data_IF_479667686415
#
_entry.id   IF_479667686415
#
_cell.length_a   1.000
_cell.length_b   1.000
_cell.length_c   1.000
_cell.angle_alpha   90.00
_cell.angle_beta   90.00
_cell.angle_gamma   90.00
#
_symmetry.space_group_name_H-M   'P 1'
#
loop_
_entity.id
_entity.type
_entity.pdbx_description
1 polymer ?
#
# COMPACT_ATOMS: atom_id res chain seq x y z
N UNK A 1 3.59 -5.77 -1.96
CA UNK A 1 3.38 -7.28 -1.59
C UNK A 1 4.15 -7.70 -0.45
N UNK A 2 5.59 -7.57 -0.44
CA UNK A 2 6.59 -8.52 0.34
C UNK A 2 6.68 -7.90 1.22
N UNK A 3 6.52 -6.25 1.34
CA UNK A 3 6.48 -5.98 2.39
C UNK A 3 5.09 -6.22 3.51
N UNK A 4 4.26 -6.34 2.83
CA UNK A 4 2.67 -6.71 3.69
C UNK A 4 2.54 -8.30 4.43
N UNK A 5 3.57 -7.84 5.22
CA UNK A 5 3.73 -9.79 6.09
C UNK A 5 2.06 -9.79 7.15
N UNK A 6 1.22 -8.61 7.11
CA UNK A 6 -0.10 -8.68 7.91
C UNK A 6 -1.22 -8.69 7.01
N UNK A 7 -2.68 -9.18 7.79
CA UNK A 7 -3.92 -9.19 6.38
C UNK A 7 -3.94 -7.31 6.28
N UNK A 8 -3.74 -6.85 7.23
CA UNK A 8 -4.47 -5.05 7.02
C UNK A 8 -3.35 -4.66 6.54
N UNK A 9 -1.94 -5.12 6.26
CA UNK A 9 -1.06 -4.05 4.86
C UNK A 9 -1.06 -4.97 3.60
N UNK A 10 -1.87 -5.94 3.67
CA UNK A 10 -2.09 -6.64 1.92
C UNK A 10 -3.63 -5.91 1.63
N UNK A 11 -4.79 -6.74 2.79
CA UNK A 11 -6.06 -6.25 1.80
C UNK A 11 -6.96 -4.89 2.44
N UNK A 12 -6.05 -4.05 3.74
CA UNK A 12 -6.38 -2.86 3.85
C UNK A 12 -7.10 -3.03 5.01
N UNK A 13 -7.90 -1.97 5.82
CA UNK A 13 -8.34 -1.84 7.44
C UNK A 13 -9.43 -2.09 6.85
N UNK A 14 -10.50 -2.99 8.30
CA UNK A 14 -11.57 -3.12 8.11
C UNK A 14 -12.68 -1.80 8.06
N UNK A 15 -13.70 -2.06 7.27
CA UNK A 15 -14.83 -1.40 7.35
C UNK A 15 -15.87 -1.83 7.43
N UNK A 16 -16.67 -1.65 7.83
CA UNK A 16 -17.57 -2.27 8.90
C UNK A 16 -18.46 -0.90 8.40
N UNK A 17 -20.42 -1.41 9.29
CA UNK A 17 -21.50 -0.38 9.24
C UNK A 17 -20.94 0.58 10.12
N UNK A 18 -21.16 1.49 9.56
CA UNK A 18 -21.09 2.89 10.30
C UNK A 18 -19.52 3.72 10.58
N UNK A 19 -18.68 2.94 9.73
CA UNK A 19 -16.79 3.33 9.81
C UNK A 19 -16.52 4.41 8.84
N UNK A 20 -15.94 5.20 8.90
CA UNK A 20 -15.53 6.19 8.07
C UNK A 20 -15.65 5.60 6.64
N UNK A 21 -15.89 5.96 5.37
CA UNK A 21 -15.81 5.35 4.30
C UNK A 21 -14.52 5.11 3.40
N UNK A 22 -13.62 5.94 4.02
CA UNK A 22 -12.12 5.71 3.57
C UNK A 22 -11.35 4.98 4.30
N UNK A 23 -11.27 3.98 4.73
CA UNK A 23 -10.58 2.89 5.66
C UNK A 23 -9.10 3.29 4.92
N UNK A 24 -7.84 2.79 5.52
CA UNK A 24 -6.37 2.23 4.84
C UNK A 24 -6.95 1.57 4.18
N UNK A 25 -6.37 1.79 2.69
CA UNK A 25 -6.32 1.10 1.41
C UNK A 25 -5.18 -0.24 1.87
N UNK A 26 -5.58 -1.41 1.25
CA UNK A 26 -4.32 -2.49 1.41
C UNK A 26 -3.08 -1.96 0.25
N UNK A 27 -1.95 -2.41 0.37
CA UNK A 27 -0.55 -2.10 -0.43
C UNK A 27 -0.81 -2.78 -1.88
N UNK A 28 -1.53 -3.61 -2.20
CA UNK A 28 -1.72 -3.93 -3.62
C UNK A 28 -2.84 -2.73 -4.15
N UNK A 29 -3.80 -2.22 -3.77
CA UNK A 29 -5.01 -1.30 -4.53
C UNK A 29 -4.30 -0.42 -4.26
N UNK A 30 -3.37 0.23 -3.03
CA UNK A 30 -2.64 1.25 -3.51
C UNK A 30 -1.45 1.34 -4.42
N UNK A 31 -0.68 -0.01 -4.59
CA UNK A 31 0.48 0.19 -5.52
C UNK A 31 0.86 -1.35 -5.29
N UNK A 32 0.41 -2.31 -6.62
CA UNK A 32 0.87 -1.70 -8.20
C UNK A 32 -0.47 -1.23 -8.52
N UNK A 33 -1.77 -1.40 -8.05
CA UNK A 33 -3.20 -1.74 -9.06
C UNK A 33 -3.52 -0.30 -9.11
N UNK A 34 -3.33 0.92 -8.33
CA UNK A 34 -3.86 2.37 -8.69
C UNK A 34 -3.11 2.64 -10.01
N UNK A 35 -1.75 2.45 -9.61
CA UNK A 35 -0.82 2.72 -10.38
C UNK A 35 -1.19 2.21 -12.43
N UNK A 36 -1.63 1.19 -12.36
CA UNK A 36 -1.83 0.32 -13.65
C UNK A 36 -2.89 1.32 -14.32
N UNK A 37 -4.21 1.09 -13.20
CA UNK A 37 -5.15 2.24 -13.62
C UNK A 37 -4.91 3.86 -14.07
N UNK A 38 -4.11 4.07 -13.71
CA UNK A 38 -3.94 5.68 -14.28
C UNK A 38 -2.88 5.42 -15.53
N UNK A 39 -1.79 4.89 -15.85
CA UNK A 39 -0.95 4.73 -16.68
C UNK A 39 -1.95 4.18 -17.68
N UNK A 40 -3.01 3.09 -17.36
CA UNK A 40 -3.82 2.67 -19.00
C UNK A 40 -4.80 3.95 -19.25
N UNK A 41 -5.16 4.46 -17.96
CA UNK A 41 -6.09 5.76 -18.24
C UNK A 41 -5.54 6.53 -19.74
N UNK A 42 -6.31 6.94 -20.56
CA UNK A 42 -5.95 7.95 -21.58
C UNK A 42 -5.70 9.18 -21.16
N UNK A 43 -4.85 9.48 -21.11
CA UNK A 43 -4.34 11.29 -20.72
C UNK A 43 -5.19 12.17 -21.10
N UNK A 44 -5.33 11.96 -22.60
CA UNK A 44 -6.18 13.59 -22.88
C UNK A 44 -7.45 13.44 -22.70
N UNK A 45 -8.15 12.13 -21.59
CA UNK A 45 -9.70 12.61 -20.98
C UNK A 45 -9.46 13.56 -19.75
N UNK A 46 -10.52 14.15 -19.22
CA UNK A 46 -10.48 14.93 -17.81
C UNK A 46 -10.00 14.27 -16.92
N UNK A 47 -10.46 12.90 -16.65
CA UNK A 47 -10.53 11.64 -15.59
C UNK A 47 -9.49 10.63 -16.10
N UNK A 48 -8.95 10.72 -17.01
CA UNK A 48 -8.49 9.62 -18.05
C UNK A 48 -8.89 8.13 -17.99
N UNK A 49 -9.73 8.57 -18.51
CA UNK A 49 -10.89 7.37 -18.72
C UNK A 49 -10.50 6.83 -20.40
N UNK A 50 -10.28 5.44 -19.92
CA UNK A 50 -11.36 4.59 -19.05
C UNK A 50 -10.96 4.06 -18.07
N UNK A 51 -10.21 3.37 -18.12
CA UNK A 51 -8.69 2.62 -17.05
C UNK A 51 -8.97 3.85 -15.70
N UNK A 52 -8.31 5.26 -16.12
CA UNK A 52 -8.34 5.82 -14.91
C UNK A 52 -9.22 6.27 -13.90
N UNK A 53 -10.56 6.15 -13.96
CA UNK A 53 -11.44 6.48 -13.51
C UNK A 53 -12.42 5.57 -12.94
N UNK A 54 -12.64 5.03 -11.58
CA UNK A 54 -13.68 3.52 -11.73
C UNK A 54 -14.34 3.85 -11.75
N UNK A 55 -15.56 4.77 -12.14
CA UNK A 55 -16.96 5.12 -12.82
C UNK A 55 -16.87 4.85 -14.28
N UNK A 56 -15.52 4.37 -14.76
CA UNK A 56 -15.62 3.88 -16.57
C UNK A 56 -14.05 2.83 -16.36
N UNK A 57 -13.94 2.61 -15.39
CA UNK A 57 -12.45 1.54 -15.76
C UNK A 57 -13.25 0.15 -16.20
N UNK A 58 -14.22 -0.43 -15.99
CA UNK A 58 -15.13 -1.73 -16.41
C UNK A 58 -15.56 -1.61 -17.75
N UNK A 59 -15.47 -0.49 -18.62
CA UNK A 59 -15.33 -0.26 -20.13
C UNK A 59 -14.54 -0.53 -20.94
N UNK A 60 -13.37 -0.46 -21.06
CA UNK A 60 -12.05 -1.14 -21.06
C UNK A 60 -12.06 -2.65 -20.68
N UNK A 61 -11.93 -3.69 -21.95
CA UNK A 61 -11.66 -4.73 -21.39
C UNK A 61 -10.67 -5.10 -20.36
N UNK A 62 -9.81 -4.39 -20.80
CA UNK A 62 -8.60 -4.79 -20.37
C UNK A 62 -8.67 -4.85 -17.81
N UNK A 63 -9.63 -4.43 -17.84
CA UNK A 63 -10.04 -4.31 -16.89
C UNK A 63 -10.16 -5.22 -15.95
N UNK A 64 -10.92 -6.37 -16.71
CA UNK A 64 -11.03 -7.56 -16.01
C UNK A 64 -9.74 -8.32 -16.16
N UNK A 65 -8.66 -8.08 -16.79
CA UNK A 65 -7.19 -8.85 -16.99
C UNK A 65 -6.38 -8.39 -15.79
N UNK A 66 -6.40 -6.67 -15.79
CA UNK A 66 -5.79 -6.46 -14.53
C UNK A 66 -6.29 -7.07 -13.38
N UNK A 67 -7.41 -6.98 -13.24
CA UNK A 67 -8.22 -7.59 -11.50
C UNK A 67 -7.89 -9.15 -11.54
N UNK A 68 -8.18 -10.15 -12.74
CA UNK A 68 -7.45 -11.13 -12.56
C UNK A 68 -5.97 -11.31 -11.99
N UNK A 69 -4.92 -10.65 -12.23
CA UNK A 69 -3.97 -10.84 -11.76
C UNK A 69 -4.08 -10.54 -10.04
N UNK A 70 -4.74 -8.99 -10.06
CA UNK A 70 -5.04 -8.82 -8.70
C UNK A 70 -5.83 -9.97 -7.47
N UNK A 71 -6.83 -10.82 -8.26
CA UNK A 71 -6.66 -11.73 -7.42
C UNK A 71 -6.06 -12.92 -7.26
N UNK A 72 -5.73 -13.49 -8.48
CA UNK A 72 -4.04 -13.84 -8.15
C UNK A 72 -3.16 -13.40 -6.90
N UNK A 73 -2.42 -12.26 -7.04
CA UNK A 73 -1.45 -11.87 -6.09
C UNK A 73 -2.32 -12.24 -4.53
N UNK A 74 -3.23 -12.40 -4.45
CA UNK A 74 -3.93 -12.65 -3.00
C UNK A 74 -3.80 -13.88 -2.65
N UNK A 75 -4.18 -14.64 -3.66
CA UNK A 75 -3.56 -16.53 -4.01
C UNK A 75 -2.39 -16.67 -3.78
N UNK A 76 -1.40 -15.63 -4.49
CA UNK A 76 0.07 -15.96 -4.10
C UNK A 76 0.44 -15.32 -2.52
N UNK A 77 0.32 -14.60 -2.41
CA UNK A 77 0.34 -13.87 -1.06
C UNK A 77 0.47 -14.87 0.26
N UNK A 78 -0.74 -15.36 0.40
CA UNK A 78 -0.56 -16.77 1.18
C UNK A 78 0.15 -17.62 1.18
N UNK A 79 1.04 -17.80 0.18
CA UNK A 79 1.90 -19.14 -0.20
C UNK A 79 3.39 -18.20 0.25
N UNK A 80 3.68 -17.31 0.85
CA UNK A 80 4.49 -16.70 0.80
C UNK A 80 4.76 -16.99 2.31
N UNK A 81 6.33 -16.78 2.69
CA UNK A 81 6.73 -16.84 3.76
C UNK A 81 6.14 -16.06 4.99
N UNK A 82 5.65 -16.93 6.25
CA UNK A 82 5.64 -15.99 7.32
C UNK A 82 4.01 -16.35 7.74
N UNK A 83 3.38 -15.60 8.85
CA UNK A 83 2.26 -15.89 8.99
C UNK A 83 1.12 -15.35 8.24
N UNK A 84 1.38 -15.19 6.85
CA UNK A 84 -0.13 -14.78 6.36
C UNK A 84 -0.83 -15.46 6.24
N UNK A 85 -1.90 -14.34 7.21
CA UNK A 85 -3.53 -14.89 6.52
C UNK A 85 -4.15 -13.83 6.94
N UNK A 86 -5.51 -14.08 5.59
CA UNK A 86 -6.31 -12.99 5.19
C UNK A 86 -7.13 -12.70 6.94
N UNK A 87 -8.07 -12.18 6.39
CA UNK A 87 -8.91 -11.76 7.42
C UNK A 87 -10.40 -13.14 8.05
N UNK A 88 -9.77 -14.67 7.51
CA UNK A 88 -10.60 -15.82 7.83
C UNK A 88 -10.84 -15.91 9.28
N UNK A 89 -10.46 -15.12 10.25
CA UNK A 89 -10.70 -15.39 11.62
C UNK A 89 -11.68 -14.57 12.44
N UNK A 90 -12.05 -13.31 11.31
CA UNK A 90 -13.12 -11.89 11.17
C UNK A 90 -14.41 -12.67 10.62
N UNK A 91 -15.45 -13.05 12.06
CA UNK A 91 -16.51 -13.21 11.64
C UNK A 91 -17.49 -11.90 10.48
N UNK A 92 -17.01 -10.70 11.19
CA UNK A 92 -17.59 -9.20 10.20
C UNK A 92 -17.35 -9.52 8.71
N UNK A 93 -16.10 -9.43 8.49
CA UNK A 93 -15.58 -9.80 7.05
C UNK A 93 -15.88 -11.21 6.43
N UNK A 94 -15.89 -12.22 6.79
CA UNK A 94 -16.70 -13.20 6.45
C UNK A 94 -17.98 -13.45 5.88
N UNK A 95 -19.02 -12.87 7.00
CA UNK A 95 -20.61 -12.24 6.43
C UNK A 95 -20.73 -11.30 6.09
N UNK A 96 -19.62 -10.24 5.63
CA UNK A 96 -20.00 -9.36 4.44
C UNK A 96 -20.78 -9.63 3.57
N UNK A 97 -21.78 -9.21 3.07
CA UNK A 97 -22.47 -9.33 1.43
C UNK A 97 -22.56 -8.96 0.45
N UNK A 98 -22.57 -9.74 -0.70
CA UNK A 98 -22.32 -8.97 -1.88
C UNK A 98 -23.79 -9.18 -2.89
N UNK A 99 -23.90 -8.36 -3.51
CA UNK A 99 -24.98 -8.77 -4.92
C UNK A 99 -24.57 -9.04 -6.15
N UNK A 100 -24.74 -9.72 -7.64
CA UNK A 100 -24.53 -9.85 -8.52
C UNK A 100 -25.67 -10.64 -9.14
N UNK A 101 -25.72 -10.27 -10.40
CA UNK A 101 -26.43 -11.05 -11.61
C UNK A 101 -25.61 -12.04 -12.06
N UNK A 102 -25.87 -13.38 -11.85
CA UNK A 102 -25.48 -14.41 -12.41
C UNK A 102 -25.60 -14.97 -14.09
N UNK A 103 -24.92 -15.62 -14.76
CA UNK A 103 -24.96 -16.06 -16.23
C UNK A 103 -27.01 -16.23 -16.45
N UNK A 104 -27.18 -16.60 -15.45
CA UNK A 104 -29.28 -16.82 -15.93
C UNK A 104 -29.96 -15.65 -15.83
N UNK A 105 -29.49 -14.18 -15.39
CA UNK A 105 -30.18 -12.85 -15.03
C UNK A 105 -30.71 -13.18 -13.51
N UNK A 106 -30.46 -14.06 -12.71
CA UNK A 106 -30.86 -13.92 -11.43
C UNK A 106 -29.89 -12.92 -10.75
N UNK A 107 -30.36 -12.78 -9.44
CA UNK A 107 -30.23 -11.90 -8.53
C UNK A 107 -29.54 -12.42 -7.32
N UNK A 108 -28.13 -12.70 -7.05
CA UNK A 108 -27.43 -13.69 -6.44
C UNK A 108 -26.85 -12.99 -4.99
N UNK A 109 -27.20 -13.15 -3.96
CA UNK A 109 -26.62 -12.57 -2.49
C UNK A 109 -25.06 -13.87 -2.42
N UNK A 110 -23.98 -12.98 -2.34
CA UNK A 110 -22.94 -13.94 -1.87
C UNK A 110 -22.40 -13.46 -0.86
N UNK A 111 -21.65 -13.94 -0.23
CA UNK A 111 -20.33 -13.86 1.03
C UNK A 111 -19.01 -14.35 0.80
N UNK A 112 -18.52 -13.24 1.58
CA UNK A 112 -16.89 -13.24 1.31
C UNK A 112 -16.04 -14.83 1.63
N UNK A 113 -16.83 -15.28 2.63
CA UNK A 113 -16.44 -16.99 3.37
C UNK A 113 -16.52 -17.58 2.46
N UNK A 114 -17.17 -17.59 1.02
CA UNK A 114 -17.54 -18.36 0.04
C UNK A 114 -16.72 -18.31 -0.66
N UNK A 115 -15.93 -16.98 -0.90
CA UNK A 115 -14.93 -17.09 -2.29
C UNK A 115 -13.31 -17.39 -1.60
N UNK A 116 -13.07 -17.51 -0.93
CA UNK A 116 -11.86 -18.35 0.06
C UNK A 116 -10.88 -19.35 -0.70
N UNK A 117 -11.17 -19.70 -1.29
CA UNK A 117 -10.86 -21.12 -1.89
C UNK A 117 -11.49 -20.95 -3.50
N UNK A 118 -10.36 -20.66 -4.22
CA UNK A 118 -10.61 -20.66 -5.53
C UNK A 118 -11.12 -21.46 -6.68
N UNK A 119 -10.69 -22.93 -5.88
CA UNK A 119 -11.11 -24.22 -6.41
C UNK A 119 -12.52 -24.64 -6.00
N UNK A 120 -13.30 -24.15 -4.99
CA UNK A 120 -14.41 -23.96 -4.32
C UNK A 120 -15.20 -23.50 -5.64
N UNK A 121 -14.73 -22.32 -5.73
CA UNK A 121 -15.17 -21.33 -7.31
C UNK A 121 -15.00 -22.05 -8.54
N UNK A 122 -14.25 -23.14 -8.50
CA UNK A 122 -14.02 -23.67 -9.99
C UNK A 122 -12.87 -23.51 -10.72
N UNK A 123 -12.20 -22.36 -10.54
CA UNK A 123 -10.98 -22.09 -11.10
C UNK A 123 -9.88 -21.74 -10.29
N UNK A 124 -8.71 -21.79 -11.16
CA UNK A 124 -7.10 -21.79 -10.68
C UNK A 124 -6.21 -20.85 -11.45
N UNK A 125 -5.47 -20.27 -11.03
CA UNK A 125 -4.00 -19.56 -12.06
C UNK A 125 -3.27 -20.88 -12.65
N UNK A 126 -2.83 -20.35 -13.87
CA UNK A 126 -1.43 -21.10 -14.14
C UNK A 126 -0.10 -21.21 -12.88
N UNK A 127 0.39 -22.02 -13.24
CA UNK A 127 1.80 -22.38 -12.80
C UNK A 127 2.84 -21.47 -13.22
N UNK A 128 3.17 -19.58 -13.21
CA UNK A 128 4.04 -19.29 -13.95
C UNK A 128 5.23 -18.66 -12.97
N UNK A 129 6.52 -18.03 -13.39
CA UNK A 129 7.80 -17.64 -12.83
C UNK A 129 7.70 -16.62 -12.01
N UNK A 130 8.13 -16.83 -10.97
CA UNK A 130 7.85 -15.49 -9.67
C UNK A 130 9.24 -14.47 -9.76
N UNK A 131 9.82 -13.48 -10.71
CA UNK A 131 11.00 -13.19 -10.64
C UNK A 131 10.91 -12.43 -10.19
N UNK A 132 9.96 -11.76 -9.31
CA UNK A 132 10.07 -10.23 -8.51
C UNK A 132 10.26 -10.97 -6.60
N UNK A 133 10.03 -12.20 -6.64
CA UNK A 133 10.57 -12.85 -5.53
C UNK A 133 12.48 -13.11 -5.13
N UNK A 134 12.79 -13.09 -6.18
CA UNK A 134 14.13 -12.92 -6.66
C UNK A 134 15.23 -11.59 -6.48
N UNK A 135 14.65 -10.62 -6.51
CA UNK A 135 15.02 -9.19 -7.18
C UNK A 135 14.32 -8.46 -5.99
N UNK A 136 14.98 -8.90 -4.38
CA UNK A 136 14.24 -7.57 -3.58
C UNK A 136 15.38 -6.42 -3.38
N UNK A 137 15.15 -5.42 -2.84
CA UNK A 137 15.22 -3.83 -3.29
C UNK A 137 17.11 -4.29 -2.20
N UNK A 138 17.96 -3.48 -2.57
CA UNK A 138 18.99 -3.20 -2.05
C UNK A 138 19.43 -2.02 -2.26
N UNK A 139 20.31 -1.45 -0.96
CA UNK A 139 20.86 -0.27 -0.36
C UNK A 139 21.90 0.14 -1.27
N UNK A 140 22.25 1.20 -2.13
CA UNK A 140 23.70 1.81 -2.51
C UNK A 140 24.41 2.73 -1.71
N UNK A 141 23.89 3.24 -0.61
CA UNK A 141 24.13 3.86 0.37
C UNK A 141 24.99 2.93 1.55
N UNK A 142 25.74 3.52 2.30
CA UNK A 142 26.59 2.71 2.98
C UNK A 142 25.92 3.30 4.70
N UNK A 143 26.18 2.15 4.93
CA UNK A 143 25.16 2.72 6.62
C UNK A 143 25.59 4.41 7.62
N UNK A 144 27.15 4.08 7.20
CA UNK A 144 27.26 5.54 7.98
C UNK A 144 27.41 6.88 6.74
N UNK A 145 27.01 6.98 5.71
CA UNK A 145 26.36 8.20 5.17
C UNK A 145 25.32 8.44 5.33
N UNK A 146 24.44 7.22 5.62
CA UNK A 146 23.07 7.57 6.21
C UNK A 146 22.64 8.24 7.68
N UNK A 147 23.82 8.20 8.57
CA UNK A 147 23.93 8.16 10.00
C UNK A 147 24.23 10.04 9.62
N UNK A 148 25.10 10.39 9.06
CA UNK A 148 25.93 11.63 8.85
C UNK A 148 24.66 12.24 8.28
N UNK A 149 23.88 12.37 6.99
CA UNK A 149 22.95 12.62 6.75
C UNK A 149 21.74 12.84 7.48
N UNK A 150 21.63 12.21 8.45
CA UNK A 150 20.51 11.91 9.26
C UNK A 150 20.61 13.40 10.50
N UNK A 151 21.97 13.40 11.52
CA UNK A 151 22.41 14.06 12.20
C UNK A 151 22.07 15.70 12.46
N UNK A 152 22.14 16.44 10.99
CA UNK A 152 21.90 17.43 11.15
C UNK A 152 20.16 17.67 11.00
N UNK A 153 19.20 16.61 10.75
CA UNK A 153 17.81 16.80 10.27
C UNK A 153 17.43 16.22 12.10
N UNK A 154 18.17 15.28 13.00
CA UNK A 154 18.32 14.92 13.86
C UNK A 154 18.12 15.90 15.42
N UNK A 155 19.28 17.15 14.90
CA UNK A 155 19.03 18.39 15.87
C UNK A 155 17.84 19.91 14.93
N UNK A 156 17.19 19.63 14.23
CA UNK A 156 16.33 20.24 13.80
C UNK A 156 15.08 20.20 14.60
N UNK A 157 14.23 21.34 14.39
CA UNK A 157 12.80 20.85 14.65
C UNK A 157 12.02 20.31 14.24
N UNK A 158 10.98 19.12 15.05
CA UNK A 158 10.16 18.70 13.84
C UNK A 158 9.40 19.08 13.23
N UNK A 159 9.07 18.77 12.12
CA UNK A 159 7.78 19.58 11.30
C UNK A 159 6.45 19.72 11.97
N UNK A 160 5.85 20.48 11.80
CA UNK A 160 4.61 20.60 12.40
C UNK A 160 3.01 20.06 11.55
N UNK A 161 2.56 19.11 12.06
CA UNK A 161 0.97 18.92 11.74
C UNK A 161 -0.01 19.35 11.72
N UNK A 162 -0.82 19.69 11.05
CA UNK A 162 -0.67 19.29 10.03
C UNK A 162 0.08 19.80 8.73
N UNK A 163 0.38 19.14 7.70
CA UNK A 163 1.46 19.84 6.58
C UNK A 163 0.70 19.73 5.83
N UNK A 164 0.71 20.70 5.22
CA UNK A 164 -0.19 20.34 3.45
C UNK A 164 1.95 20.14 2.86
N UNK A 165 1.28 18.96 1.73
CA UNK A 165 2.48 18.33 0.97
C UNK A 165 2.78 18.80 -0.52
N UNK A 166 3.45 20.01 -0.15
CA UNK A 166 3.88 20.81 -1.51
C UNK A 166 5.02 20.47 -1.77
N UNK A 167 5.66 20.06 -0.86
CA UNK A 167 7.44 19.88 -1.17
C UNK A 167 7.76 18.83 -0.64
N UNK A 168 9.11 18.42 -0.70
CA UNK A 168 9.98 17.28 0.02
C UNK A 168 9.86 17.42 1.12
N UNK A 169 9.28 16.96 1.74
CA UNK A 169 9.97 16.96 3.80
C UNK A 169 9.70 16.01 4.72
N UNK A 170 10.98 16.15 5.08
CA UNK A 170 11.46 15.04 5.77
C UNK A 170 11.11 15.35 7.31
N UNK A 171 10.69 14.27 8.36
CA UNK A 171 10.48 14.11 9.66
C UNK A 171 11.02 13.40 10.74
N UNK A 172 11.66 13.24 11.81
CA UNK A 172 12.41 12.15 12.70
C UNK A 172 10.59 11.58 12.95
N UNK A 173 11.23 10.15 12.71
CA UNK A 173 9.64 9.38 13.76
C UNK A 173 10.24 9.00 15.07
N UNK A 174 10.14 8.35 15.62
CA UNK A 174 10.79 7.51 16.92
C UNK A 174 9.47 6.25 16.72
N UNK A 175 10.74 5.15 17.07
CA UNK A 175 10.35 3.80 17.13
C UNK A 175 9.91 3.70 18.50
N UNK A 176 9.29 2.84 18.60
CA UNK A 176 8.49 2.35 20.08
C UNK A 176 9.73 1.31 20.57
N UNK A 177 10.21 0.49 19.57
CA UNK A 177 11.47 -0.42 20.03
C UNK A 177 12.41 -0.91 19.59
N UNK A 178 13.51 -0.96 20.05
CA UNK A 178 14.93 -1.07 19.52
C UNK A 178 15.24 -2.70 19.27
N UNK A 179 16.21 -2.99 18.16
CA UNK A 179 16.64 -4.19 19.00
C UNK A 179 15.74 -5.43 19.19
N UNK A 180 14.45 -5.40 18.11
CA UNK A 180 14.14 -6.59 18.30
C UNK A 180 14.12 -8.00 18.15
N UNK A 181 13.54 -8.89 19.38
CA UNK A 181 14.39 -10.26 18.68
C UNK A 181 13.66 -11.00 17.39
N UNK A 182 14.39 -12.14 16.84
CA UNK A 182 13.73 -12.83 15.75
C UNK A 182 11.96 -13.06 15.80
N UNK A 183 11.83 -13.52 17.02
CA UNK A 183 10.55 -13.48 17.30
C UNK A 183 9.63 -12.68 17.55
N UNK A 184 10.36 -11.32 18.25
CA UNK A 184 9.39 -10.29 18.32
C UNK A 184 8.74 -9.78 17.11
N UNK A 185 10.06 -10.04 15.96
CA UNK A 185 9.49 -9.63 14.51
C UNK A 185 8.61 -10.45 14.00
N UNK A 186 8.70 -11.89 14.01
CA UNK A 186 7.60 -12.97 13.34
C UNK A 186 6.41 -12.60 14.06
N UNK A 187 6.09 -12.09 15.07
CA UNK A 187 4.62 -12.11 15.96
C UNK A 187 4.42 -10.32 15.48
N UNK A 188 5.32 -9.36 15.37
CA UNK A 188 4.60 -7.90 15.13
C UNK A 188 4.95 -7.42 13.92
N UNK A 189 4.74 -7.16 13.05
CA UNK A 189 5.69 -5.81 12.23
C UNK A 189 5.37 -4.62 12.68
N UNK A 190 6.46 -3.96 12.45
CA UNK A 190 7.07 -2.77 12.92
C UNK A 190 6.15 -1.99 11.83
N UNK A 191 5.42 -1.10 11.67
CA UNK A 191 4.87 -0.51 10.39
C UNK A 191 5.02 1.21 10.81
N UNK A 192 5.36 1.70 9.45
CA UNK A 192 5.10 2.91 9.46
C UNK A 192 3.13 3.35 9.12
N UNK A 193 3.19 4.38 10.04
CA UNK A 193 1.61 4.90 9.68
C UNK A 193 1.68 6.23 9.46
N UNK A 194 1.07 6.46 8.42
CA UNK A 194 0.42 7.99 7.65
C UNK A 194 -1.23 8.14 8.47
N UNK A 195 -1.46 8.98 9.01
CA UNK A 195 -2.33 9.14 9.29
C UNK A 195 -2.95 10.06 8.63
N UNK A 196 -4.72 10.76 8.83
CA UNK A 196 -5.10 11.94 8.77
C UNK A 196 -4.69 12.87 7.20
N UNK A 197 -4.23 11.82 5.99
CA UNK A 197 -4.10 12.16 4.66
C UNK A 197 -5.23 12.40 4.42
N UNK A 198 -5.38 14.33 3.96
CA UNK A 198 -6.91 15.04 3.22
C UNK A 198 -6.31 15.17 2.32
N UNK A 199 -7.25 15.28 1.13
CA UNK A 199 -7.54 15.35 0.24
C UNK A 199 -8.67 15.86 -0.76
N UNK A 200 -9.39 15.86 -1.87
CA UNK A 200 -10.45 15.94 -2.62
C UNK A 200 -10.58 14.89 -3.80
N UNK A 201 -11.64 14.37 -3.33
CA UNK A 201 -11.85 13.00 -3.84
C UNK A 201 -11.76 13.38 -5.77
N UNK A 202 -12.26 14.42 -6.30
CA UNK A 202 -12.04 14.59 -7.63
C UNK A 202 -10.42 14.85 -8.05
N UNK A 203 -9.04 14.84 -7.45
CA UNK A 203 -7.64 15.03 -7.77
C UNK A 203 -7.05 13.34 -7.35
N UNK A 204 -6.49 12.90 -8.44
CA UNK A 204 -5.34 12.07 -8.52
C UNK A 204 -4.34 12.60 -7.63
N UNK A 205 -4.16 11.82 -6.51
CA UNK A 205 -3.53 12.30 -5.39
C UNK A 205 -1.60 11.10 -5.32
N UNK A 206 -0.48 11.45 -5.58
CA UNK A 206 0.62 10.78 -5.68
C UNK A 206 1.50 11.60 -4.75
N UNK A 207 2.28 10.46 -3.59
CA UNK A 207 3.57 11.15 -3.30
C UNK A 207 4.34 9.21 -3.14
N UNK A 208 5.22 9.74 -2.76
CA UNK A 208 6.40 8.96 -2.29
C UNK A 208 7.00 8.75 -1.03
N UNK A 209 6.91 7.57 -0.31
CA UNK A 209 7.40 7.32 1.03
C UNK A 209 9.22 6.48 1.24
N UNK A 210 10.38 7.32 1.62
CA UNK A 210 11.32 6.59 1.74
C UNK A 210 11.74 6.76 3.39
N UNK A 211 12.60 5.91 3.78
CA UNK A 211 12.75 5.81 4.76
C UNK A 211 14.86 5.88 5.01
N UNK A 212 15.31 6.82 6.01
CA UNK A 212 16.72 7.00 6.04
C UNK A 212 17.09 7.56 4.74
N UNK A 213 16.48 8.18 3.88
CA UNK A 213 17.42 8.44 2.79
C UNK A 213 17.77 9.83 2.50
N UNK A 214 18.16 10.54 1.55
CA UNK A 214 18.98 11.68 1.73
C UNK A 214 17.65 12.46 0.74
N UNK A 215 17.31 13.84 1.16
CA UNK A 215 16.34 14.71 0.56
C UNK A 215 17.43 15.04 -1.02
N UNK A 216 18.08 15.10 -0.78
CA UNK A 216 19.02 15.99 -2.14
C UNK A 216 18.98 15.00 -3.38
N UNK A 217 19.04 13.58 -2.87
CA UNK A 217 19.52 12.46 -3.79
C UNK A 217 18.82 11.13 -3.00
N UNK A 218 17.14 11.05 -4.10
CA UNK A 218 16.62 10.01 -3.08
C UNK A 218 16.66 8.91 -4.08
N UNK A 219 16.73 8.10 -3.52
CA UNK A 219 16.58 6.52 -4.05
C UNK A 219 15.61 6.13 -4.87
N UNK A 220 15.64 5.88 -6.04
CA UNK A 220 14.80 4.78 -6.76
C UNK A 220 13.43 3.83 -6.05
N UNK A 221 12.57 3.35 -6.74
CA UNK A 221 11.39 2.45 -6.12
C UNK A 221 12.29 1.43 -5.92
N UNK A 222 13.21 0.41 -6.80
CA UNK A 222 13.90 -0.60 -6.75
C UNK A 222 15.23 -0.72 -5.40
N UNK A 223 15.24 0.61 -4.55
CA UNK A 223 15.90 0.44 -4.00
C UNK A 223 15.57 0.31 -2.48
N UNK A 224 16.12 0.03 -1.30
CA UNK A 224 15.50 -0.30 0.10
C UNK A 224 15.06 1.01 0.68
N UNK A 225 15.58 2.09 0.32
CA UNK A 225 15.02 3.53 1.06
C UNK A 225 13.71 3.56 0.60
N UNK A 226 13.42 3.12 -0.65
CA UNK A 226 11.89 3.51 -0.83
C UNK A 226 11.11 2.66 -0.30
N UNK A 227 10.04 2.91 0.55
CA UNK A 227 9.37 2.06 1.03
C UNK A 227 7.61 1.79 0.18
N UNK A 228 7.57 2.63 -0.26
CA UNK A 228 6.13 2.78 -1.03
C UNK A 228 5.99 4.04 -1.42
N UNK A 229 4.38 3.79 -2.30
CA UNK A 229 3.22 5.48 -3.00
C UNK A 229 2.65 5.08 -2.18
N UNK A 230 1.95 6.33 -1.75
CA UNK A 230 0.41 6.51 -1.69
C UNK A 230 0.09 6.48 -3.14
N UNK A 231 -1.24 6.12 -3.91
CA UNK A 231 -1.71 6.88 -4.66
C UNK A 231 -2.88 6.71 -4.77
N UNK A 232 -4.07 7.32 -4.71
CA UNK A 232 -5.35 7.49 -4.89
C UNK A 232 -5.91 8.44 -6.51
N UNK A 233 -6.52 7.02 -6.75
CA UNK A 233 -7.20 7.19 -8.12
C UNK A 233 -8.61 8.60 -8.21
N UNK A 234 -9.07 9.41 -9.33
CA UNK A 234 -10.31 9.92 -9.06
C UNK A 234 -11.33 9.32 -8.84
N UNK A 235 -12.35 9.73 -7.73
CA UNK A 235 -13.48 9.10 -7.03
C UNK A 235 -14.44 10.16 -7.06
N UNK A 236 -15.12 10.67 -7.94
CA UNK A 236 -16.61 11.33 -8.03
C UNK A 236 -16.13 12.97 -7.52
N UNK A 237 -17.62 13.23 -6.72
CA UNK A 237 -17.65 14.64 -7.21
C UNK A 237 -17.01 15.84 -5.62
N UNK A 238 -15.96 15.73 -5.57
CA UNK A 238 -14.97 16.47 -4.93
C UNK A 238 -15.31 17.04 -3.11
N UNK A 239 -15.89 15.45 -2.58
CA UNK A 239 -15.76 15.60 -1.45
C UNK A 239 -14.58 15.49 -0.95
N UNK A 240 -14.12 15.81 0.36
CA UNK A 240 -12.92 15.87 1.17
C UNK A 240 -12.69 14.24 1.63
N UNK A 241 -11.40 13.64 1.25
CA UNK A 241 -11.25 12.42 1.52
C UNK A 241 -10.61 12.87 2.58
N UNK A 242 -10.31 11.41 4.23
CA UNK A 242 -9.25 11.55 4.72
C UNK A 242 -9.55 9.82 5.18
N UNK A 243 -7.74 9.94 4.85
CA UNK A 243 -7.49 8.45 5.07
C UNK A 243 -6.04 8.08 5.27
N UNK A 244 -5.55 7.41 6.19
CA UNK A 244 -4.46 6.70 6.12
C UNK A 244 -3.41 5.75 5.45
N UNK A 245 -2.46 5.71 5.49
CA UNK A 245 -1.58 4.86 4.36
C UNK A 245 -0.72 4.24 5.66
N UNK A 246 -0.43 2.60 5.75
CA UNK A 246 0.63 1.53 6.19
C UNK A 246 1.56 0.95 5.48
N UNK A 247 2.73 0.95 6.04
CA UNK A 247 4.29 0.90 5.42
C UNK A 247 4.27 -0.39 6.20
N UNK A 248 5.00 -1.65 6.04
CA UNK A 248 5.54 -2.84 6.98
C UNK A 248 7.21 -2.49 6.68
N UNK A 249 7.85 -1.75 7.88
CA UNK A 249 9.05 -1.31 7.93
C UNK A 249 10.47 -2.39 8.33
N UNK A 250 9.89 -3.66 9.10
CA UNK A 250 10.31 -4.72 9.50
C UNK A 250 11.96 -4.84 8.76
N UNK A 251 11.57 -5.10 7.79
CA UNK A 251 12.54 -5.88 6.82
C UNK A 251 13.17 -4.44 5.92
N UNK A 252 12.86 -3.73 5.93
CA UNK A 252 13.80 -2.26 5.55
C UNK A 252 14.80 -2.00 6.29
N UNK A 253 14.43 -1.29 7.73
CA UNK A 253 15.24 -1.53 9.45
C UNK A 253 16.30 -2.11 9.08
N UNK A 254 16.25 -3.53 8.88
CA UNK A 254 16.89 -4.71 8.67
C UNK A 254 17.81 -4.84 7.52
N UNK A 255 17.64 -4.19 6.70
CA UNK A 255 17.99 -4.23 5.18
C UNK A 255 19.10 -2.58 5.43
N UNK A 256 18.69 -1.63 6.02
CA UNK A 256 19.11 -0.47 6.25
C UNK A 256 20.02 -0.64 7.31
N UNK A 257 20.53 -1.88 8.24
CA UNK A 257 21.24 -1.76 9.23
C UNK A 257 20.75 -0.61 10.59
N UNK A 258 19.44 -0.35 10.33
CA UNK A 258 19.15 0.72 10.97
C UNK A 258 18.22 0.28 12.56
N UNK A 259 18.24 -1.02 12.77
CA UNK A 259 17.64 -1.51 14.20
C UNK A 259 18.09 -0.95 15.24
N UNK A 260 18.96 -0.29 15.14
CA UNK A 260 19.16 0.12 16.94
C UNK A 260 19.43 1.65 16.76
N UNK A 261 18.59 2.30 15.73
CA UNK A 261 18.60 3.59 15.74
C UNK A 261 17.05 3.99 16.71
N UNK A 262 16.96 4.84 17.57
CA UNK A 262 15.80 5.36 18.12
C UNK A 262 14.56 5.97 17.49
N UNK A 263 15.49 6.16 15.86
CA UNK A 263 14.44 7.05 15.34
C UNK A 263 14.86 6.64 13.95
N UNK A 264 13.82 6.78 13.03
CA UNK A 264 13.86 6.77 11.91
C UNK A 264 13.47 7.99 10.89
N UNK A 265 14.05 8.38 9.72
CA UNK A 265 13.90 9.63 8.87
C UNK A 265 13.33 9.39 8.14
N UNK A 266 11.94 9.68 7.96
CA UNK A 266 10.62 9.49 7.05
C UNK A 266 10.80 10.95 5.88
N UNK A 267 10.51 10.71 4.94
CA UNK A 267 10.66 11.87 3.93
C UNK A 267 9.77 11.17 2.79
N UNK A 268 8.49 12.40 2.91
CA UNK A 268 7.85 12.51 1.91
C UNK A 268 7.59 13.19 0.61
N UNK A 269 6.94 12.85 -0.47
CA UNK A 269 7.76 13.10 -1.48
C UNK A 269 6.54 13.44 -2.55
N UNK A 270 5.93 14.80 -2.68
CA UNK A 270 4.30 14.73 -3.25
C UNK A 270 4.96 15.02 -5.09
N UNK A 271 4.49 14.01 -5.64
CA UNK A 271 4.62 13.78 -6.84
C UNK A 271 3.33 14.27 -7.86
N UNK A 272 2.60 13.95 -6.96
CA UNK A 272 0.82 14.98 -8.17
C UNK A 272 -0.41 15.25 -7.20
N UNK A 273 -0.92 15.91 -7.45
CA UNK A 273 -1.72 16.10 -6.16
C UNK A 273 -1.49 17.46 -5.20
N UNK A 274 -0.85 18.46 -5.69
CA UNK A 274 -0.13 19.24 -4.35
C UNK A 274 -1.44 20.75 -3.84
#
# INVERSE_FOLDING_TARGET
MVLASTKELFMGSPFRLGDNPTPSMGSIEVAPHNTVHTWVGAADKPHHEDMGAFYTAARDLIFYAHHLNSDRLWGLWKTLEGRRKDYSDDPNWLDSDFYFYDENANFVRVKVRDCLDTKKLGYVYEDVDLPWLRTPPTSPKSKLLRKAKKSPLLSSKPSKFPLVLDSITSTVVKRPKKLRSKEDKEQEEEVLVIEGIEFGSDKYVKFDIHINDDEDNLNEPDQTEFVGTFVNLFHGQGHNINTSFKVGISKVLECLEAEEDNVVLVTLVPKVGK
#
